data_IF_783443711410
#
_entry.id   IF_783443711410
#
_cell.length_a   1.000
_cell.length_b   1.000
_cell.length_c   1.000
_cell.angle_alpha   90.00
_cell.angle_beta   90.00
_cell.angle_gamma   90.00
#
_symmetry.space_group_name_H-M   'P 1'
#
loop_
_entity.id
_entity.type
_entity.pdbx_description
1 polymer ?
#
# COMPACT_ATOMS: atom_id res chain seq x y z
N UNK A 1 34.86 -35.27 4.95
CA UNK A 1 34.66 -34.06 3.35
C UNK A 1 34.71 -33.26 4.06
N UNK A 2 35.37 -32.58 2.59
CA UNK A 2 36.02 -31.34 2.56
C UNK A 2 34.61 -30.23 1.98
N UNK A 3 34.69 -29.23 2.76
CA UNK A 3 33.35 -28.39 1.85
C UNK A 3 34.64 -27.09 1.10
N UNK A 4 34.32 -27.59 -0.09
CA UNK A 4 35.42 -26.21 -0.99
C UNK A 4 34.35 -24.65 -0.85
N UNK A 5 34.90 -23.57 0.04
CA UNK A 5 33.51 -22.64 -0.15
C UNK A 5 34.74 -21.90 -1.33
N UNK A 6 33.74 -21.25 -2.37
CA UNK A 6 34.38 -20.39 -3.53
C UNK A 6 34.15 -19.09 -3.15
N UNK A 7 35.16 -18.52 -3.03
CA UNK A 7 35.61 -17.24 -2.58
C UNK A 7 34.51 -16.37 -3.61
N UNK A 8 34.01 -15.23 -3.49
CA UNK A 8 33.69 -13.64 -4.50
C UNK A 8 34.81 -13.47 -4.07
N UNK A 9 35.88 -12.76 -4.88
CA UNK A 9 36.93 -11.44 -4.78
C UNK A 9 36.17 -10.54 -5.71
N UNK A 10 36.52 -9.19 -4.94
CA UNK A 10 35.96 -7.93 -5.06
C UNK A 10 36.52 -7.21 -6.31
N UNK A 11 35.99 -6.22 -7.02
CA UNK A 11 36.59 -5.30 -7.95
C UNK A 11 35.85 -3.72 -7.51
N UNK A 12 36.47 -3.22 -7.17
CA UNK A 12 36.76 -2.27 -6.75
C UNK A 12 38.00 -1.34 -8.04
N UNK A 13 37.31 -0.89 -9.12
CA UNK A 13 38.31 0.67 -9.10
C UNK A 13 37.26 1.14 -10.53
N UNK A 14 36.45 2.25 -10.53
CA UNK A 14 36.49 2.83 -12.09
C UNK A 14 35.90 4.56 -11.20
N UNK A 15 37.17 5.22 -10.90
CA UNK A 15 37.13 6.49 -10.90
C UNK A 15 36.29 7.39 -12.38
N UNK A 16 35.30 8.06 -12.17
CA UNK A 16 34.88 8.82 -13.07
C UNK A 16 34.84 10.31 -12.12
N UNK A 17 35.43 11.73 -11.70
CA UNK A 17 35.44 12.38 -11.94
C UNK A 17 33.88 13.24 -12.69
N UNK A 18 33.10 13.87 -11.76
CA UNK A 18 31.90 14.79 -13.03
C UNK A 18 31.64 15.45 -11.78
N UNK A 19 32.37 16.61 -11.59
CA UNK A 19 32.36 17.85 -10.33
C UNK A 19 31.27 18.28 -11.52
N UNK A 20 29.88 18.32 -11.34
CA UNK A 20 28.79 19.12 -12.22
C UNK A 20 27.95 19.88 -11.16
N UNK A 21 28.10 21.31 -11.15
CA UNK A 21 27.55 22.25 -10.21
C UNK A 21 25.84 22.52 -10.69
N UNK A 22 25.19 21.05 -9.37
CA UNK A 22 23.70 21.58 -9.73
C UNK A 22 23.03 22.49 -8.84
N UNK A 23 22.20 23.42 -9.71
CA UNK A 23 21.59 24.24 -8.89
C UNK A 23 20.73 24.12 -7.71
N UNK A 24 21.51 25.19 -6.92
CA UNK A 24 20.02 25.12 -5.43
C UNK A 24 18.61 25.20 -5.63
N UNK A 25 17.90 24.37 -5.30
CA UNK A 25 16.24 25.22 -5.45
C UNK A 25 16.09 26.24 -4.82
N UNK A 26 14.85 27.04 -4.91
CA UNK A 26 14.72 28.40 -4.50
C UNK A 26 14.64 28.39 -3.07
N UNK A 27 15.22 29.04 -2.48
CA UNK A 27 14.85 29.24 -0.79
C UNK A 27 13.26 29.64 -0.25
N UNK A 28 12.67 29.18 0.72
CA UNK A 28 11.72 29.52 1.17
C UNK A 28 10.53 30.93 1.21
N UNK A 29 9.83 30.93 0.88
CA UNK A 29 8.71 32.26 1.76
C UNK A 29 6.78 31.80 1.66
N UNK A 30 6.55 31.67 2.44
CA UNK A 30 4.76 31.59 2.91
C UNK A 30 4.65 32.85 3.03
N UNK A 31 4.14 33.94 2.89
CA UNK A 31 3.79 34.93 3.05
C UNK A 31 2.56 34.89 4.29
N UNK A 32 2.70 35.13 5.22
CA UNK A 32 1.47 35.29 6.24
C UNK A 32 0.56 36.71 6.09
N UNK A 33 -0.50 35.93 6.12
CA UNK A 33 -2.02 37.11 6.64
C UNK A 33 -2.02 38.67 6.00
N UNK A 34 -2.93 38.73 5.59
CA UNK A 34 -4.00 39.91 6.16
C UNK A 34 -5.51 39.22 5.09
N UNK A 35 -6.71 39.50 6.00
CA UNK A 35 -8.24 39.26 5.40
C UNK A 35 -8.79 39.00 6.49
N UNK A 36 -9.44 39.84 7.35
CA UNK A 36 -10.32 39.96 8.45
C UNK A 36 -11.95 39.97 7.85
N UNK A 37 -12.75 39.61 9.05
CA UNK A 37 -14.43 39.09 8.60
C UNK A 37 -15.43 39.63 8.05
N UNK A 38 -16.21 39.04 7.68
CA UNK A 38 -17.30 39.39 7.60
C UNK A 38 -18.60 38.44 7.34
N UNK A 39 -19.16 38.94 8.63
CA UNK A 39 -20.48 38.18 8.86
C UNK A 39 -21.76 38.77 7.93
N UNK A 40 -22.61 37.63 7.47
CA UNK A 40 -24.63 37.85 7.92
C UNK A 40 -24.99 36.88 7.65
N UNK A 41 -26.14 36.18 8.31
CA UNK A 41 -26.94 35.56 8.41
C UNK A 41 -27.90 35.65 6.73
N UNK A 42 -28.07 33.86 6.61
CA UNK A 42 -29.78 34.32 5.97
C UNK A 42 -29.99 33.01 6.62
N UNK A 43 -31.42 32.87 7.22
CA UNK A 43 -32.21 31.76 7.42
C UNK A 43 -32.96 31.13 6.36
N UNK A 44 -33.08 29.55 6.95
CA UNK A 44 -34.05 29.35 5.41
C UNK A 44 -34.52 27.60 5.42
N UNK A 45 -35.69 27.19 6.69
CA UNK A 45 -36.64 26.75 6.32
C UNK A 45 -36.28 24.91 7.00
N UNK A 46 -36.64 25.29 7.70
CA UNK A 46 -37.31 24.04 8.28
C UNK A 46 -38.55 23.26 7.55
N UNK A 47 -37.66 21.96 6.86
CA UNK A 47 -39.28 21.70 5.50
C UNK A 47 -39.05 20.30 6.60
N UNK A 48 -40.27 20.06 7.49
CA UNK A 48 -40.45 18.74 7.95
C UNK A 48 -41.56 18.20 6.84
N UNK A 49 -41.63 16.39 6.42
CA UNK A 49 -41.58 15.93 5.50
C UNK A 49 -41.12 14.50 5.82
N UNK A 50 -41.94 13.30 6.07
CA UNK A 50 -42.52 12.46 6.25
C UNK A 50 -42.87 11.58 5.02
N UNK A 51 -42.21 10.32 5.44
CA UNK A 51 -42.34 9.23 4.70
C UNK A 51 -41.91 8.14 5.26
N UNK A 52 -42.82 8.03 5.96
CA UNK A 52 -42.95 6.45 6.62
C UNK A 52 -44.03 5.61 6.06
N UNK A 53 -44.10 4.63 5.37
CA UNK A 53 -44.63 3.70 4.71
C UNK A 53 -44.38 2.95 3.26
N UNK A 54 -44.47 2.10 3.31
CA UNK A 54 -44.60 0.71 2.11
C UNK A 54 -43.15 0.11 2.14
N UNK A 55 -42.81 -1.00 2.81
CA UNK A 55 -43.08 -2.26 1.49
C UNK A 55 -42.81 -2.93 0.32
N UNK A 56 -42.24 -3.88 0.44
CA UNK A 56 -42.39 -4.48 -0.72
C UNK A 56 -41.21 -3.73 -1.45
N UNK A 57 -40.03 -4.86 -1.80
CA UNK A 57 -39.31 -4.46 -2.36
C UNK A 57 -37.74 -5.18 -2.28
N UNK A 58 -37.39 -6.70 -2.13
CA UNK A 58 -35.85 -6.99 -2.07
C UNK A 58 -34.93 -6.10 -3.18
N UNK A 59 -34.33 -5.57 -2.61
CA UNK A 59 -32.85 -4.96 -4.10
C UNK A 59 -32.17 -6.06 -3.24
N UNK A 60 -31.96 -6.98 -4.57
CA UNK A 60 -30.92 -8.24 -4.39
C UNK A 60 -29.34 -7.85 -3.86
N UNK A 61 -29.74 -8.72 -2.46
CA UNK A 61 -28.29 -8.44 -1.79
C UNK A 61 -27.36 -9.48 -2.23
N UNK A 62 -26.39 -8.45 -2.79
CA UNK A 62 -25.11 -9.06 -3.55
C UNK A 62 -24.49 -9.08 -2.41
N UNK A 63 -24.28 -10.65 -1.88
CA UNK A 63 -23.06 -10.82 -0.50
C UNK A 63 -22.04 -10.31 -0.81
N UNK A 64 -21.81 -8.75 -0.06
CA UNK A 64 -20.80 -8.26 0.44
C UNK A 64 -19.78 -9.40 0.95
N UNK A 65 -20.23 -10.29 1.97
CA UNK A 65 -18.80 -11.46 2.03
C UNK A 65 -18.18 -11.95 0.92
N UNK A 66 -18.53 -12.10 -0.23
CA UNK A 66 -17.82 -12.78 -1.15
C UNK A 66 -17.32 -11.90 -1.72
N UNK A 67 -17.21 -10.54 -2.07
CA UNK A 67 -16.43 -9.85 -2.56
C UNK A 67 -15.25 -9.34 -1.61
N UNK A 68 -14.97 -9.82 -0.38
CA UNK A 68 -13.92 -9.77 0.71
C UNK A 68 -13.15 -11.09 0.34
N UNK A 69 -13.73 -12.33 0.11
CA UNK A 69 -13.18 -13.67 -0.44
C UNK A 69 -11.65 -12.89 -0.94
N UNK A 70 -11.71 -12.81 -2.59
CA UNK A 70 -10.83 -12.88 -2.91
C UNK A 70 -9.67 -12.46 -2.99
N UNK A 71 -9.86 -10.97 -1.81
CA UNK A 71 -8.50 -9.79 -1.51
C UNK A 71 -8.31 -10.25 -0.83
N UNK A 72 -9.08 -11.02 0.14
CA UNK A 72 -7.64 -12.21 1.54
C UNK A 72 -7.56 -13.25 0.92
N UNK A 73 -7.99 -14.11 0.12
CA UNK A 73 -7.28 -15.00 -0.54
C UNK A 73 -5.61 -14.56 -1.06
N UNK A 74 -5.97 -13.49 -2.40
CA UNK A 74 -4.81 -12.74 -2.54
C UNK A 74 -3.51 -12.46 -1.84
N UNK A 75 -3.88 -11.63 -0.71
CA UNK A 75 -3.02 -11.70 0.46
C UNK A 75 -2.60 -12.89 1.38
N UNK A 76 -2.88 -13.85 1.57
CA UNK A 76 -2.83 -15.35 2.04
C UNK A 76 -1.67 -16.01 0.84
N UNK A 77 -1.93 -15.81 0.00
CA UNK A 77 -1.61 -16.09 -1.79
C UNK A 77 0.52 -15.33 -1.25
N UNK A 78 -0.07 -14.06 -1.07
CA UNK A 78 1.07 -13.14 -1.04
C UNK A 78 2.09 -13.14 0.04
N UNK A 79 1.21 -13.40 0.80
CA UNK A 79 2.08 -13.72 2.51
C UNK A 79 2.77 -15.45 2.02
N UNK A 80 2.06 -16.25 1.56
CA UNK A 80 3.03 -17.85 1.44
C UNK A 80 3.76 -17.47 0.16
N UNK A 81 3.77 -16.66 -0.51
CA UNK A 81 5.20 -16.47 -1.40
C UNK A 81 6.00 -16.00 -1.04
N UNK A 82 6.10 -14.81 -0.17
CA UNK A 82 6.76 -14.09 0.25
C UNK A 82 7.80 -14.82 1.61
N UNK A 83 6.49 -15.84 2.56
CA UNK A 83 7.51 -16.81 3.34
C UNK A 83 8.68 -17.65 2.43
N UNK A 84 8.31 -18.31 1.51
CA UNK A 84 8.64 -19.38 0.92
C UNK A 84 10.21 -18.27 -0.18
N UNK A 85 10.16 -17.08 0.06
CA UNK A 85 10.97 -16.34 -0.32
C UNK A 85 12.47 -16.21 1.09
N UNK A 86 12.21 -16.03 2.16
CA UNK A 86 12.58 -16.10 3.43
C UNK A 86 12.26 -13.81 3.47
N UNK A 87 11.40 -13.37 3.13
CA UNK A 87 10.55 -12.40 3.85
C UNK A 87 9.93 -12.58 4.91
N UNK A 88 10.67 -11.48 5.95
CA UNK A 88 9.85 -11.95 7.41
C UNK A 88 8.46 -11.03 6.95
N UNK A 89 6.89 -12.36 7.08
CA UNK A 89 6.13 -12.04 7.51
C UNK A 89 5.40 -12.56 8.85
N UNK A 90 6.53 -11.94 9.60
CA UNK A 90 6.54 -12.27 11.02
C UNK A 90 5.44 -10.89 11.62
N UNK A 91 4.05 -11.39 12.14
CA UNK A 91 2.87 -10.46 12.39
C UNK A 91 2.14 -10.12 11.36
N UNK A 92 2.49 -10.05 10.23
CA UNK A 92 0.89 -10.16 9.26
C UNK A 92 0.26 -10.75 9.11
N UNK A 93 -0.59 -9.78 9.37
CA UNK A 93 -2.21 -11.35 9.46
C UNK A 93 -2.97 -10.75 8.39
N UNK A 94 -3.98 -11.60 7.43
CA UNK A 94 -4.84 -11.45 6.49
C UNK A 94 -5.78 -10.38 7.00
N UNK A 95 -6.07 -10.92 8.36
CA UNK A 95 -7.78 -10.21 8.78
C UNK A 95 -7.31 -8.61 8.94
N UNK A 96 -6.26 -8.39 8.97
CA UNK A 96 -5.77 -7.20 9.65
C UNK A 96 -5.04 -5.89 8.44
N UNK A 97 -5.44 -6.69 7.02
CA UNK A 97 -5.54 -6.30 5.58
C UNK A 97 -6.22 -4.69 5.03
N UNK A 98 -5.60 -4.24 5.07
CA UNK A 98 -5.96 -2.77 4.45
C UNK A 98 -6.40 -3.00 2.96
N UNK A 99 -7.89 -2.57 2.85
CA UNK A 99 -7.96 -2.14 1.72
C UNK A 99 -7.96 -0.98 0.78
N UNK A 100 -7.14 -0.72 0.34
CA UNK A 100 -6.85 0.58 -0.10
C UNK A 100 -6.90 0.97 -2.06
N UNK A 101 -6.82 2.21 -2.42
CA UNK A 101 -6.32 2.21 -3.53
C UNK A 101 -5.19 2.11 -3.85
N UNK A 102 -5.16 1.98 -5.37
CA UNK A 102 -3.65 1.05 -6.34
C UNK A 102 -2.39 2.28 -5.73
N UNK A 103 -2.57 4.10 -5.84
CA UNK A 103 -2.16 4.74 -5.91
C UNK A 103 -1.44 4.92 -4.08
N UNK A 104 -2.21 4.40 -2.63
CA UNK A 104 -1.55 4.60 -1.66
C UNK A 104 -1.28 3.33 -1.42
N UNK A 105 -1.48 1.91 -2.01
CA UNK A 105 -0.71 0.67 -2.01
C UNK A 105 0.53 0.73 -2.47
N UNK A 106 1.32 1.68 -3.43
CA UNK A 106 2.21 2.04 -4.69
C UNK A 106 3.18 2.92 -3.30
N UNK A 107 2.14 3.76 -2.91
CA UNK A 107 3.01 4.85 -1.79
C UNK A 107 3.69 4.11 -0.90
N UNK A 108 3.17 2.66 -0.59
CA UNK A 108 3.62 1.98 0.43
C UNK A 108 2.82 2.18 2.13
N UNK A 109 3.36 1.54 2.69
CA UNK A 109 2.91 1.89 4.20
C UNK A 109 4.23 2.60 4.83
N UNK A 110 4.29 3.47 5.76
CA UNK A 110 5.30 4.48 6.53
C UNK A 110 5.83 3.29 7.66
N UNK A 111 7.42 3.20 7.44
CA UNK A 111 7.72 2.61 8.50
C UNK A 111 7.13 2.24 9.86
N UNK A 112 6.86 0.92 10.78
CA UNK A 112 6.36 0.91 12.02
C UNK A 112 6.69 -0.34 12.14
N UNK A 113 6.27 -0.32 13.80
CA UNK A 113 7.61 -1.97 14.38
C UNK A 113 6.58 -2.73 14.64
N UNK A 114 5.04 -3.07 13.30
CA UNK A 114 4.11 -3.82 13.01
C UNK A 114 4.32 -4.17 11.69
N UNK A 115 4.06 -5.07 11.52
CA UNK A 115 4.12 -5.47 10.07
C UNK A 115 2.52 -4.95 9.60
N UNK A 116 2.69 -4.26 8.19
CA UNK A 116 1.51 -3.86 7.88
C UNK A 116 1.18 -4.96 6.32
N UNK A 117 -0.08 -4.65 6.17
CA UNK A 117 -0.53 -5.47 4.80
C UNK A 117 -1.36 -4.58 3.94
N UNK A 118 -1.45 -3.99 2.97
CA UNK A 118 -2.10 -2.87 2.28
C UNK A 118 -2.92 -3.90 0.64
N UNK A 119 -3.78 -4.14 0.38
CA UNK A 119 -4.42 -4.79 -0.61
C UNK A 119 -4.80 -3.56 -1.53
N UNK A 120 -4.76 -3.61 -3.06
CA UNK A 120 -5.39 -2.96 -3.85
C UNK A 120 -6.11 -3.46 -5.11
N UNK A 121 -6.57 -3.15 -5.30
CA UNK A 121 -7.23 -4.07 -6.85
C UNK A 121 -6.39 -2.35 -8.00
N UNK A 122 -5.74 -3.23 -8.87
CA UNK A 122 -5.19 -2.78 -9.92
C UNK A 122 -5.87 -2.65 -10.82
N UNK A 123 -5.72 -1.61 -11.95
CA UNK A 123 -6.64 -1.59 -13.04
C UNK A 123 -6.66 -2.39 -14.21
N UNK A 124 -5.58 -3.36 -13.77
CA UNK A 124 -5.60 -4.76 -14.92
C UNK A 124 -6.08 -5.86 -14.40
N UNK A 125 -7.13 -5.78 -13.50
CA UNK A 125 -7.87 -6.74 -12.68
C UNK A 125 -7.43 -7.73 -11.47
N UNK A 126 -6.07 -7.62 -11.51
CA UNK A 126 -5.12 -7.79 -10.43
C UNK A 126 -4.84 -7.59 -9.50
N UNK A 127 -4.61 -8.14 -8.24
CA UNK A 127 -4.61 -7.19 -7.19
C UNK A 127 -2.97 -7.01 -7.08
N UNK A 128 -2.83 -5.31 -6.13
CA UNK A 128 -1.86 -5.41 -5.44
C UNK A 128 -1.58 -5.48 -4.17
N UNK A 129 -0.63 -6.75 -3.22
CA UNK A 129 -0.39 -6.68 -1.72
C UNK A 129 0.98 -6.57 -1.61
N UNK A 130 0.68 -4.88 -0.98
CA UNK A 130 2.17 -4.42 -0.19
C UNK A 130 2.03 -4.91 1.18
N UNK A 131 3.36 -5.75 1.44
CA UNK A 131 3.53 -6.46 2.64
C UNK A 131 5.03 -5.71 3.01
N UNK A 132 4.61 -4.91 4.62
CA UNK A 132 5.43 -3.91 5.33
C UNK A 132 5.98 -4.73 6.38
N UNK A 133 7.42 -5.74 6.51
CA UNK A 133 8.04 -6.29 7.37
C UNK A 133 7.59 -5.03 8.70
N UNK A 134 7.89 -5.50 10.08
CA UNK A 134 8.54 -4.94 11.13
C UNK A 134 10.05 -4.94 10.95
N UNK A 135 10.74 -5.34 10.61
CA UNK A 135 12.24 -4.83 10.46
C UNK A 135 12.56 -3.64 10.50
N UNK A 136 13.67 -3.07 11.25
CA UNK A 136 13.63 -1.43 11.05
C UNK A 136 14.30 -1.26 9.56
N UNK A 137 12.86 -0.52 9.15
CA UNK A 137 12.78 0.49 8.81
C UNK A 137 13.94 0.86 7.22
N UNK A 138 14.90 0.71 6.93
CA UNK A 138 15.95 1.15 6.16
C UNK A 138 16.93 -0.03 5.63
N UNK A 139 16.37 -0.84 5.93
CA UNK A 139 17.00 -2.58 5.18
C UNK A 139 16.17 -2.62 3.21
N UNK A 140 16.76 -3.19 2.63
CA UNK A 140 16.61 -3.52 1.20
C UNK A 140 15.60 -4.76 1.97
N UNK A 141 14.74 -4.94 1.23
CA UNK A 141 13.44 -5.47 1.38
C UNK A 141 12.55 -5.43 2.88
N UNK A 142 12.50 -4.42 3.28
CA UNK A 142 11.45 -4.36 4.41
C UNK A 142 10.13 -4.23 3.93
N UNK A 143 10.03 -4.05 2.44
CA UNK A 143 8.97 -3.81 1.23
C UNK A 143 8.51 -4.44 0.48
N UNK A 144 7.66 -5.52 0.71
CA UNK A 144 7.53 -6.02 -0.92
C UNK A 144 6.03 -6.06 -1.45
N UNK A 145 6.31 -5.38 -2.99
CA UNK A 145 5.16 -5.28 -3.71
C UNK A 145 4.45 -6.61 -4.52
N UNK A 146 3.66 -7.77 -4.36
CA UNK A 146 3.34 -8.49 -4.73
C UNK A 146 1.87 -8.73 -5.31
N UNK A 147 2.00 -8.57 -7.12
CA UNK A 147 1.27 -8.96 -8.00
C UNK A 147 0.39 -10.16 -7.66
N UNK A 148 -0.67 -10.48 -8.01
CA UNK A 148 -1.32 -11.60 -7.78
C UNK A 148 -2.81 -11.57 -8.81
N UNK A 149 -3.10 -12.55 -9.79
CA UNK A 149 -4.05 -12.73 -10.36
C UNK A 149 -5.62 -12.59 -9.69
N UNK A 150 -6.40 -12.27 -10.65
CA UNK A 150 -7.47 -12.03 -10.36
C UNK A 150 -8.61 -12.71 -9.52
N UNK A 151 -7.92 -13.71 -9.64
CA UNK A 151 -8.84 -14.80 -8.55
C UNK A 151 -8.44 -14.64 -7.15
N UNK A 152 -7.09 -14.41 -7.17
CA UNK A 152 -6.07 -14.63 -6.12
C UNK A 152 -5.63 -15.73 -5.63
N UNK A 153 -5.19 -16.22 -6.24
CA UNK A 153 -4.94 -17.87 -6.50
C UNK A 153 -3.58 -17.97 -6.84
N UNK A 154 -3.14 -16.60 -8.41
CA UNK A 154 -1.96 -17.27 -9.03
C UNK A 154 -0.94 -15.71 -8.84
N UNK A 155 0.42 -16.05 -8.44
CA UNK A 155 1.39 -15.03 -8.08
C UNK A 155 1.70 -15.02 -9.87
N UNK A 156 2.02 -13.53 -9.80
CA UNK A 156 2.44 -12.84 -11.30
C UNK A 156 3.93 -12.12 -11.24
N UNK A 157 3.53 -11.86 -9.89
CA UNK A 157 5.22 -10.92 -9.52
C UNK A 157 5.41 -10.65 -8.38
N UNK A 158 6.59 -10.28 -8.04
CA UNK A 158 7.43 -9.88 -6.41
C UNK A 158 8.55 -9.12 -7.04
N UNK A 159 8.26 -7.74 -6.35
CA UNK A 159 8.89 -6.10 -6.71
C UNK A 159 9.39 -6.28 -4.82
N UNK A 160 10.81 -5.73 -4.54
CA UNK A 160 10.92 -5.64 -3.54
C UNK A 160 11.37 -4.19 -3.21
N UNK A 161 11.32 -3.23 -2.16
CA UNK A 161 11.03 -2.19 -2.27
C UNK A 161 12.00 -1.90 -0.37
N UNK A 162 12.75 -0.68 -0.80
CA UNK A 162 13.64 0.12 0.80
C UNK A 162 11.76 0.76 1.57
#
# INVERSE_FOLDING_TARGET
MIVTMTRWAPLLLALATACGSATPPPDASPPAAAGAPGASDAAGASGTSGASGTSGGEPAEVPLVENRAIPKKAANTALTALSKRNFDTGGCDVARARFVGEAEARAGVPAGETCELLVARKGDATWLVVVRSGLQSNSYGAQALVTVAEDGGGLKGVEYTK
#
